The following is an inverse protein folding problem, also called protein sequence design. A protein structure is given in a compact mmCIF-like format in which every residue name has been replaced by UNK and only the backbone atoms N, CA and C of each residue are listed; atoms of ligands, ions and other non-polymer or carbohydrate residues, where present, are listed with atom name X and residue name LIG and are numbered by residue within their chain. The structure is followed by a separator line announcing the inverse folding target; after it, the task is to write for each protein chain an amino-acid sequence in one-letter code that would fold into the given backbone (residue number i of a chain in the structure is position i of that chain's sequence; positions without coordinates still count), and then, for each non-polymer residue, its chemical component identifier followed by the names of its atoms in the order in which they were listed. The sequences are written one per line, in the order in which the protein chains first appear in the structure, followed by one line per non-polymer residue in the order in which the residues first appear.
data_IF_339604429536
#
_entry.id   IF_339604429536
#
_cell.length_a   1.000
_cell.length_b   1.000
_cell.length_c   1.000
_cell.angle_alpha   90.00
_cell.angle_beta   90.00
_cell.angle_gamma   90.00
#
_symmetry.space_group_name_H-M   'P 1'
#
loop_
_entity.id
_entity.type
_entity.pdbx_description
1 polymer ?
#
# COMPACT_ATOMS: atom_id res chain seq x y z
N UNK A 1 2.79 66.43 -3.99
CA UNK A 1 3.02 65.94 -5.23
C UNK A 1 2.95 64.74 -5.29
N UNK A 2 2.74 63.92 -6.24
CA UNK A 2 2.19 62.82 -6.95
C UNK A 2 2.19 61.81 -6.00
N UNK A 3 1.44 61.50 -5.72
CA UNK A 3 0.91 59.97 -6.20
C UNK A 3 1.03 58.72 -5.37
N UNK A 4 0.19 58.17 -5.24
CA UNK A 4 0.56 56.56 -4.08
C UNK A 4 -1.05 56.33 -4.23
N UNK A 5 -1.87 56.67 -5.51
CA UNK A 5 -3.37 56.21 -5.25
C UNK A 5 -3.45 55.10 -5.97
N UNK A 6 -3.03 54.05 -6.55
CA UNK A 6 -3.53 52.61 -7.47
C UNK A 6 -3.41 51.71 -7.15
N UNK A 7 -2.84 50.60 -6.43
CA UNK A 7 -2.65 49.84 -5.31
C UNK A 7 -3.39 49.01 -4.72
N UNK A 8 -3.88 49.87 -3.36
CA UNK A 8 -4.76 49.39 -2.60
C UNK A 8 -6.06 48.99 -2.76
N UNK A 9 -6.64 49.64 -4.30
CA UNK A 9 -8.25 49.85 -4.50
C UNK A 9 -8.38 48.50 -5.17
N UNK A 10 -7.02 47.40 -5.53
CA UNK A 10 -7.09 46.23 -6.37
C UNK A 10 -7.54 45.07 -5.05
N UNK A 11 -6.66 45.53 -3.83
CA UNK A 11 -7.26 44.50 -2.72
C UNK A 11 -7.85 44.59 -1.74
N UNK A 12 -8.45 45.31 -1.32
CA UNK A 12 -9.75 46.12 -1.44
C UNK A 12 -10.84 46.09 -2.15
N UNK A 13 -11.19 45.81 -2.85
CA UNK A 13 -12.22 45.41 -4.19
C UNK A 13 -12.61 43.78 -3.96
N UNK A 14 -11.92 43.04 -3.59
CA UNK A 14 -11.28 41.50 -3.97
C UNK A 14 -12.18 40.89 -2.33
N UNK A 15 -11.50 41.63 -1.26
CA UNK A 15 -12.06 40.92 0.10
C UNK A 15 -13.24 41.77 0.56
N UNK A 16 -14.01 42.84 0.14
CA UNK A 16 -15.51 43.20 0.41
C UNK A 16 -16.78 42.94 -1.08
N UNK A 17 -16.21 41.87 -1.46
CA UNK A 17 -17.53 41.49 -2.38
C UNK A 17 -18.24 40.68 -0.96
N UNK A 18 -18.73 41.10 -0.53
CA UNK A 18 -20.32 41.05 0.37
C UNK A 18 -21.42 40.97 -0.60
N UNK A 19 -20.89 40.36 -1.94
CA UNK A 19 -22.27 39.90 -2.26
C UNK A 19 -22.98 39.06 -1.79
N UNK A 20 -24.18 39.27 -1.19
CA UNK A 20 -25.09 37.99 -0.77
C UNK A 20 -25.90 37.28 -1.34
N UNK A 21 -25.17 36.12 -2.40
CA UNK A 21 -25.75 35.21 -3.15
C UNK A 21 -26.65 34.26 -2.77
N UNK A 22 -27.87 35.10 -2.31
CA UNK A 22 -29.25 34.46 -1.69
C UNK A 22 -28.94 33.28 -2.50
N UNK A 23 -28.82 31.97 -2.20
CA UNK A 23 -28.61 30.63 -2.18
C UNK A 23 -28.95 29.45 -1.58
N UNK A 24 -28.84 30.47 -0.27
CA UNK A 24 -28.83 29.00 0.78
C UNK A 24 -30.09 28.04 1.54
N UNK A 25 -30.98 29.07 1.12
CA UNK A 25 -32.41 28.45 1.64
C UNK A 25 -33.01 26.80 0.75
N UNK A 26 -32.72 27.31 -0.59
CA UNK A 26 -33.36 26.39 -1.76
C UNK A 26 -32.67 25.01 -1.45
N UNK A 27 -31.04 25.62 -1.85
CA UNK A 27 -30.08 24.02 -1.90
C UNK A 27 -30.04 23.15 -0.11
N UNK A 28 -30.09 23.76 0.72
CA UNK A 28 -30.22 23.59 1.86
C UNK A 28 -31.44 22.29 2.16
N UNK A 29 -32.89 23.43 1.82
CA UNK A 29 -34.17 22.98 1.63
C UNK A 29 -34.01 21.52 1.13
N UNK A 30 -33.50 21.54 0.13
CA UNK A 30 -33.49 20.19 -1.28
C UNK A 30 -32.58 18.98 -0.27
N UNK A 31 -31.30 19.41 -0.08
CA UNK A 31 -30.43 18.70 1.21
C UNK A 31 -30.95 18.13 1.77
N UNK A 32 -31.52 18.61 2.71
CA UNK A 32 -32.48 18.55 4.33
C UNK A 32 -33.87 17.58 3.98
N UNK A 33 -34.77 17.82 2.47
CA UNK A 33 -35.31 16.98 2.25
C UNK A 33 -34.74 15.56 1.97
N UNK A 34 -33.60 15.75 0.65
CA UNK A 34 -33.21 14.16 0.80
C UNK A 34 -32.67 13.40 1.63
N UNK A 35 -31.99 13.89 2.90
CA UNK A 35 -31.36 13.54 4.15
C UNK A 35 -32.50 13.18 4.86
N UNK A 36 -33.59 13.49 4.51
CA UNK A 36 -35.30 13.03 5.30
C UNK A 36 -35.84 12.09 4.77
N UNK A 37 -35.78 11.76 3.44
CA UNK A 37 -35.89 10.91 2.68
C UNK A 37 -35.22 9.66 2.72
N UNK A 38 -33.88 10.05 2.78
CA UNK A 38 -32.87 8.90 2.99
C UNK A 38 -33.21 8.41 4.50
N UNK A 39 -33.12 8.96 6.05
CA UNK A 39 -33.66 8.33 7.09
C UNK A 39 -35.12 7.75 6.92
N UNK A 40 -35.75 7.88 6.24
CA UNK A 40 -37.24 7.24 6.69
C UNK A 40 -37.06 6.63 5.72
N UNK A 41 -36.72 6.10 4.56
CA UNK A 41 -36.56 4.98 3.90
C UNK A 41 -35.64 3.79 4.79
N UNK A 42 -34.53 4.26 5.62
CA UNK A 42 -33.58 3.43 6.14
C UNK A 42 -34.65 3.31 7.60
N UNK A 43 -35.84 3.88 8.06
CA UNK A 43 -36.51 3.63 9.36
C UNK A 43 -37.51 2.43 8.73
N UNK A 44 -38.28 2.90 7.59
CA UNK A 44 -39.46 1.85 6.89
C UNK A 44 -38.30 0.42 6.59
N UNK A 45 -37.52 0.65 6.19
CA UNK A 45 -36.57 -0.39 5.86
C UNK A 45 -35.95 -1.73 7.20
N UNK A 46 -35.66 -0.72 7.92
CA UNK A 46 -35.44 -1.94 9.74
C UNK A 46 -36.75 -2.19 10.23
N UNK A 47 -37.65 -1.30 10.00
CA UNK A 47 -39.38 -2.30 10.29
C UNK A 47 -39.70 -3.18 9.56
N UNK A 48 -39.82 -3.10 8.33
CA UNK A 48 -39.45 -4.47 7.65
C UNK A 48 -38.95 -5.94 7.35
N UNK A 49 -37.48 -5.30 8.14
CA UNK A 49 -37.09 -6.48 8.33
C UNK A 49 -36.77 -7.20 9.94
N UNK A 50 -37.66 -6.65 10.73
CA UNK A 50 -37.77 -7.26 12.25
C UNK A 50 -38.32 -8.51 12.31
N UNK A 51 -37.58 -9.13 12.39
CA UNK A 51 -38.52 -11.26 12.27
C UNK A 51 -38.38 -11.71 13.97
N UNK A 52 -38.08 -10.78 15.00
CA UNK A 52 -38.61 -11.25 16.65
C UNK A 52 -39.66 -12.19 16.72
N UNK A 53 -40.11 -12.52 15.64
CA UNK A 53 -41.81 -13.58 16.55
C UNK A 53 -41.59 -14.59 15.77
N UNK A 54 -40.38 -15.32 15.05
CA UNK A 54 -40.44 -16.82 14.87
C UNK A 54 -39.23 -17.19 14.88
N UNK A 55 -37.78 -16.91 15.56
CA UNK A 55 -36.58 -17.90 15.60
C UNK A 55 -36.85 -18.75 16.48
N UNK A 56 -36.73 -19.83 16.44
CA UNK A 56 -36.49 -21.19 17.61
C UNK A 56 -35.59 -21.49 17.71
N UNK A 57 -34.58 -21.32 18.75
CA UNK A 57 -33.29 -21.42 19.55
C UNK A 57 -32.44 -22.10 19.45
N UNK A 58 -33.09 -23.34 19.00
CA UNK A 58 -32.30 -24.54 19.14
C UNK A 58 -31.69 -25.60 17.84
N UNK A 59 -31.07 -25.02 16.71
CA UNK A 59 -30.23 -25.55 15.89
C UNK A 59 -28.75 -25.09 15.70
N UNK A 60 -28.22 -26.33 16.67
CA UNK A 60 -26.45 -27.02 17.17
C UNK A 60 -26.40 -27.59 16.08
N UNK A 61 -26.47 -27.27 14.57
CA UNK A 61 -25.94 -29.11 13.78
C UNK A 61 -24.73 -27.83 12.86
N UNK A 62 -23.96 -28.41 12.21
CA UNK A 62 -22.89 -27.74 11.48
C UNK A 62 -23.17 -27.37 10.39
N UNK A 63 -23.00 -25.74 10.33
CA UNK A 63 -23.11 -24.55 9.02
C UNK A 63 -23.25 -25.00 7.79
N UNK A 64 -22.40 -25.67 7.47
CA UNK A 64 -21.36 -26.23 6.41
C UNK A 64 -22.30 -27.60 5.74
N UNK A 65 -23.10 -28.12 6.80
CA UNK A 65 -24.18 -29.45 6.10
C UNK A 65 -25.64 -28.47 5.39
N UNK A 66 -26.36 -27.60 6.32
CA UNK A 66 -27.04 -26.75 5.90
C UNK A 66 -27.22 -26.05 4.43
N UNK A 67 -25.89 -26.27 3.97
CA UNK A 67 -26.05 -25.22 3.00
C UNK A 67 -25.48 -26.12 1.71
N UNK A 68 -25.97 -27.19 1.66
CA UNK A 68 -25.23 -28.04 0.46
C UNK A 68 -26.71 -28.45 0.04
N UNK A 69 -27.94 -27.56 -0.10
CA UNK A 69 -28.88 -27.91 -0.56
C UNK A 69 -28.88 -26.62 -1.56
N UNK A 70 -28.74 -27.28 -3.02
CA UNK A 70 -28.36 -25.89 -4.47
C UNK A 70 -29.79 -25.70 -4.28
N UNK A 71 -30.29 -24.50 -3.94
CA UNK A 71 -31.46 -23.50 -4.87
C UNK A 71 -31.10 -23.63 -6.20
N UNK A 72 -32.16 -24.33 -6.82
CA UNK A 72 -32.63 -24.10 -7.91
C UNK A 72 -32.20 -22.34 -8.47
N UNK A 73 -31.19 -22.57 -9.39
CA UNK A 73 -31.82 -21.25 -9.98
C UNK A 73 -32.68 -20.85 -10.72
N UNK A 74 -32.84 -19.30 -10.24
CA UNK A 74 -34.27 -18.36 -10.45
C UNK A 74 -33.56 -18.28 -12.33
N UNK A 75 -35.07 -18.37 -13.05
CA UNK A 75 -34.76 -18.10 -14.19
C UNK A 75 -34.66 -16.66 -14.96
N UNK A 76 -33.45 -17.04 -15.55
CA UNK A 76 -32.89 -15.71 -16.28
C UNK A 76 -34.07 -15.30 -17.58
N UNK A 77 -34.89 -13.88 -17.64
CA UNK A 77 -35.32 -13.29 -18.81
C UNK A 77 -34.25 -12.60 -19.08
N UNK A 78 -33.98 -12.57 -20.69
CA UNK A 78 -32.67 -11.76 -21.01
C UNK A 78 -33.49 -10.67 -21.12
N UNK A 79 -32.11 -9.75 -20.26
CA UNK A 79 -32.33 -8.18 -20.31
C UNK A 79 -31.30 -8.16 -21.65
N UNK A 80 -31.52 -7.48 -22.61
CA UNK A 80 -30.66 -6.67 -23.78
C UNK A 80 -29.68 -5.77 -23.03
N UNK A 81 -28.36 -6.17 -23.11
CA UNK A 81 -27.18 -5.03 -22.30
C UNK A 81 -26.71 -4.82 -24.03
N UNK A 82 -27.38 -4.05 -24.71
CA UNK A 82 -26.52 -3.58 -25.60
C UNK A 82 -25.06 -2.42 -25.94
N UNK A 83 -25.09 -2.54 -24.33
CA UNK A 83 -23.78 -1.57 -24.22
C UNK A 83 -22.58 -2.25 -23.58
N UNK A 84 -22.60 -3.51 -23.11
CA UNK A 84 -21.49 -4.49 -22.42
C UNK A 84 -20.50 -5.11 -23.38
N UNK A 85 -21.27 -5.28 -24.50
CA UNK A 85 -20.61 -6.36 -25.54
C UNK A 85 -19.10 -5.79 -26.28
N UNK A 86 -18.28 -4.54 -26.26
CA UNK A 86 -17.82 -3.79 -26.93
C UNK A 86 -15.91 -4.27 -25.87
N UNK A 87 -16.37 -5.11 -25.15
CA UNK A 87 -15.30 -5.10 -24.15
C UNK A 87 -15.50 -6.80 -23.97
N UNK A 88 -15.02 -7.84 -24.96
CA UNK A 88 -14.82 -9.56 -24.68
C UNK A 88 -13.26 -9.18 -24.30
N UNK A 89 -13.24 -8.97 -23.45
CA UNK A 89 -12.31 -9.08 -22.33
C UNK A 89 -11.66 -10.36 -22.02
N UNK A 90 -10.35 -10.94 -22.86
CA UNK A 90 -9.82 -12.18 -22.59
C UNK A 90 -8.93 -11.92 -21.22
N UNK A 91 -9.90 -12.39 -20.26
CA UNK A 91 -9.18 -12.70 -18.43
C UNK A 91 -7.47 -13.62 -19.00
N UNK A 92 -6.49 -13.26 -18.42
CA UNK A 92 -4.87 -13.09 -18.55
C UNK A 92 -4.87 -14.69 -17.99
N UNK A 93 -5.73 -14.84 -16.99
CA UNK A 93 -5.92 -16.39 -15.72
C UNK A 93 -4.56 -15.91 -14.89
N UNK A 94 -4.17 -16.97 -14.82
CA UNK A 94 -2.91 -16.91 -13.45
C UNK A 94 -1.87 -16.41 -13.86
N UNK A 95 -1.42 -15.13 -13.46
CA UNK A 95 -0.32 -14.17 -13.56
C UNK A 95 1.12 -14.58 -12.75
N UNK A 96 1.20 -14.93 -11.72
CA UNK A 96 1.82 -15.08 -10.62
C UNK A 96 1.96 -15.87 -9.73
N UNK A 97 2.35 -16.59 -9.02
CA UNK A 97 2.35 -17.92 -7.84
C UNK A 97 3.73 -17.95 -7.30
N UNK A 98 3.49 -17.93 -5.53
CA UNK A 98 4.27 -18.36 -4.67
C UNK A 98 3.64 -19.80 -4.07
N UNK A 99 4.96 -20.55 -3.93
CA UNK A 99 4.23 -21.61 -2.99
C UNK A 99 5.16 -21.31 -1.93
N UNK A 100 4.35 -22.24 -1.12
CA UNK A 100 5.11 -21.95 0.45
C UNK A 100 4.88 -23.35 0.79
N UNK A 101 5.91 -24.07 0.66
CA UNK A 101 5.97 -25.30 1.15
C UNK A 101 5.82 -26.02 2.75
N UNK A 102 4.70 -27.28 2.75
CA UNK A 102 3.88 -27.63 3.42
C UNK A 102 3.26 -26.89 3.90
N UNK A 103 2.87 -25.63 3.95
CA UNK A 103 2.11 -24.30 4.25
C UNK A 103 0.64 -24.16 3.47
N UNK A 104 0.86 -23.94 2.19
CA UNK A 104 0.05 -23.61 1.40
C UNK A 104 0.64 -22.60 -0.36
N UNK A 105 -0.23 -22.05 -0.66
CA UNK A 105 0.45 -21.10 -2.14
C UNK A 105 -0.43 -19.80 -1.97
N UNK A 106 -0.34 -18.51 -2.21
CA UNK A 106 -0.26 -17.25 -3.08
C UNK A 106 -0.20 -17.18 -4.31
N UNK A 107 -1.59 -16.87 -4.79
CA UNK A 107 -1.74 -16.33 -6.56
C UNK A 107 -2.13 -15.55 -6.71
N UNK A 108 -1.75 -14.44 -7.59
CA UNK A 108 -2.20 -13.40 -8.17
C UNK A 108 -2.78 -13.90 -9.76
N UNK A 109 -4.00 -13.31 -9.95
CA UNK A 109 -5.09 -13.65 -10.95
C UNK A 109 -5.93 -12.67 -11.90
N UNK A 110 -5.51 -12.63 -12.93
CA UNK A 110 -7.18 -11.58 -13.99
C UNK A 110 -7.75 -12.68 -14.12
N UNK A 111 -9.06 -12.36 -13.62
CA UNK A 111 -10.17 -12.42 -13.76
C UNK A 111 -11.43 -11.71 -13.47
N UNK A 112 -12.57 -12.37 -13.73
CA UNK A 112 -13.81 -12.04 -12.57
C UNK A 112 -14.13 -12.99 -11.21
N UNK A 113 -13.71 -12.35 -10.35
CA UNK A 113 -13.70 -13.11 -9.04
C UNK A 113 -15.67 -14.18 -8.60
N UNK A 114 -16.14 -13.12 -8.96
CA UNK A 114 -17.81 -13.72 -8.98
C UNK A 114 -17.79 -15.33 -10.00
N UNK A 115 -17.04 -15.47 -10.80
CA UNK A 115 -17.12 -16.81 -11.48
C UNK A 115 -15.85 -17.89 -11.45
N UNK A 116 -15.06 -17.57 -10.37
CA UNK A 116 -14.25 -18.40 -9.93
C UNK A 116 -14.51 -18.91 -8.32
N UNK A 117 -14.58 -20.41 -8.58
CA UNK A 117 -14.81 -21.24 -7.17
C UNK A 117 -13.37 -21.25 -6.42
N UNK A 118 -14.25 -20.99 -4.79
CA UNK A 118 -13.39 -21.03 -3.40
C UNK A 118 -14.64 -21.47 -2.18
N UNK A 119 -13.56 -21.43 -1.32
CA UNK A 119 -14.33 -21.78 0.43
C UNK A 119 -14.99 -20.30 0.12
N UNK A 120 -14.22 -19.29 0.57
CA UNK A 120 -14.95 -18.20 0.74
C UNK A 120 -14.10 -16.67 -0.01
N UNK A 121 -15.31 -16.14 -0.61
CA UNK A 121 -14.98 -15.02 -1.27
C UNK A 121 -15.15 -13.94 0.13
N UNK A 122 -14.05 -12.97 0.37
CA UNK A 122 -13.95 -11.84 0.86
C UNK A 122 -14.48 -10.65 0.32
N UNK A 123 -15.42 -9.81 0.84
CA UNK A 123 -16.21 -8.74 -0.06
C UNK A 123 -16.00 -7.64 0.88
N UNK A 124 -15.21 -6.24 0.13
CA UNK A 124 -15.13 -5.48 1.64
C UNK A 124 -16.57 -4.39 1.48
N UNK A 125 -16.73 -4.02 3.10
CA UNK A 125 -18.00 -3.10 3.51
C UNK A 125 -17.78 -2.51 4.19
N UNK A 126 -17.95 -0.95 4.11
CA UNK A 126 -17.57 0.01 5.08
C UNK A 126 -18.93 -0.54 6.28
N UNK A 127 -17.72 0.23 7.26
CA UNK A 127 -19.17 -0.06 8.81
C UNK A 127 -20.83 0.14 9.00
N UNK A 128 -21.06 1.03 8.01
CA UNK A 128 -22.25 0.86 7.85
C UNK A 128 -23.28 -0.18 7.35
N UNK A 129 -22.57 -0.86 6.97
CA UNK A 129 -22.82 -1.91 6.16
C UNK A 129 -23.45 -1.45 4.72
N UNK A 130 -23.25 -0.88 4.37
CA UNK A 130 -24.45 -0.39 3.05
C UNK A 130 -23.05 0.60 2.31
N UNK A 131 -22.81 -0.20 1.76
CA UNK A 131 -21.66 0.33 0.34
C UNK A 131 -22.57 1.24 -0.58
N UNK A 132 -21.93 2.46 -1.62
CA UNK A 132 -23.38 3.18 -2.10
C UNK A 132 -22.66 3.04 -3.40
N UNK A 133 -21.28 2.45 -3.49
CA UNK A 133 -20.81 2.28 -4.91
C UNK A 133 -19.66 0.89 -4.64
N UNK A 134 -19.49 0.35 -6.13
CA UNK A 134 -18.82 -0.76 -5.94
C UNK A 134 -18.83 -2.18 -5.96
N UNK A 135 -17.60 -3.29 -5.62
CA UNK A 135 -17.54 -4.53 -5.43
C UNK A 135 -18.68 -4.88 -4.55
N UNK A 136 -18.52 -4.05 -3.14
CA UNK A 136 -19.64 -4.37 -2.32
C UNK A 136 -20.85 -4.60 -2.55
N UNK A 137 -20.90 -3.43 -3.24
CA UNK A 137 -22.54 -2.66 -3.70
C UNK A 137 -23.43 -4.31 -4.58
N UNK A 138 -22.34 -4.47 -5.85
CA UNK A 138 -22.70 -5.35 -6.63
C UNK A 138 -22.87 -7.05 -6.39
N UNK A 139 -21.98 -7.49 -5.40
CA UNK A 139 -22.76 -8.36 -4.59
C UNK A 139 -23.85 -8.88 -3.79
N UNK A 140 -24.39 -7.42 -3.27
CA UNK A 140 -25.32 -6.96 -2.46
C UNK A 140 -26.60 -6.76 -3.30
N UNK A 141 -26.71 -6.76 -4.49
CA UNK A 141 -27.29 -6.55 -5.96
C UNK A 141 -27.88 -7.76 -6.02
N UNK A 142 -26.45 -8.76 -6.71
CA UNK A 142 -26.82 -9.99 -7.15
C UNK A 142 -27.78 -10.91 -6.05
N UNK A 143 -27.18 -10.77 -4.81
CA UNK A 143 -27.77 -11.63 -3.73
C UNK A 143 -28.78 -11.44 -3.01
N UNK A 144 -29.26 -10.10 -3.49
CA UNK A 144 -30.87 -9.30 -3.38
C UNK A 144 -31.02 -9.34 -2.12
N UNK A 145 -32.33 -9.22 -1.42
CA UNK A 145 -33.22 -8.69 -0.19
C UNK A 145 -32.73 -9.59 1.00
N UNK A 146 -32.98 -10.89 0.14
CA UNK A 146 -32.02 -12.22 1.20
C UNK A 146 -30.51 -11.82 1.62
N UNK A 147 -29.87 -12.06 0.99
CA UNK A 147 -28.51 -11.88 1.65
C UNK A 147 -28.35 -10.67 2.00
N UNK A 148 -29.29 -9.43 2.06
CA UNK A 148 -29.08 -8.12 2.89
C UNK A 148 -29.60 -8.41 4.40
N UNK A 149 -30.37 -8.98 4.45
CA UNK A 149 -31.08 -9.27 5.52
C UNK A 149 -30.39 -10.59 6.53
N UNK A 150 -29.58 -11.02 5.53
CA UNK A 150 -29.07 -12.53 6.24
C UNK A 150 -27.76 -11.39 6.91
N UNK A 151 -27.05 -10.49 5.97
CA UNK A 151 -25.24 -10.20 6.81
C UNK A 151 -26.23 -8.74 8.13
N UNK A 152 -27.16 -8.43 8.23
CA UNK A 152 -27.90 -7.81 9.07
C UNK A 152 -28.31 -8.11 10.16
N UNK A 153 -28.62 -9.42 10.18
CA UNK A 153 -28.95 -10.80 11.38
C UNK A 153 -27.80 -11.03 11.62
N UNK A 154 -26.84 -11.14 11.18
CA UNK A 154 -25.33 -11.67 11.64
C UNK A 154 -24.67 -10.82 12.09
N UNK A 155 -24.50 -9.30 11.92
CA UNK A 155 -23.96 -8.52 12.57
C UNK A 155 -24.15 -8.32 13.60
N UNK A 156 -25.71 -8.12 13.93
CA UNK A 156 -26.63 -7.66 15.13
C UNK A 156 -26.14 -8.92 15.81
N UNK A 157 -25.85 -10.59 15.23
CA UNK A 157 -25.45 -11.42 16.42
C UNK A 157 -23.81 -11.21 17.16
N UNK A 158 -23.26 -11.07 15.90
CA UNK A 158 -21.27 -10.47 16.54
C UNK A 158 -21.43 -9.37 17.55
N UNK A 159 -22.50 -8.38 17.35
CA UNK A 159 -22.43 -7.49 18.04
C UNK A 159 -22.83 -7.86 19.77
N UNK A 160 -23.82 -8.81 19.58
CA UNK A 160 -24.43 -9.24 20.47
C UNK A 160 -23.58 -10.05 21.71
N UNK A 161 -22.70 -11.04 21.09
CA UNK A 161 -21.74 -12.11 21.55
C UNK A 161 -20.97 -11.36 22.06
N UNK A 162 -20.38 -9.94 21.84
CA UNK A 162 -19.12 -9.25 21.91
C UNK A 162 -19.93 -8.52 23.71
N UNK A 163 -20.97 -7.55 23.60
CA UNK A 163 -21.48 -7.47 24.39
C UNK A 163 -21.70 -8.21 25.66
N UNK A 164 -22.16 -9.40 25.16
CA UNK A 164 -22.20 -10.34 26.54
C UNK A 164 -20.73 -11.10 26.90
N UNK A 165 -19.97 -11.40 26.30
CA UNK A 165 -18.50 -11.21 26.64
C UNK A 165 -18.05 -10.29 27.38
N UNK A 166 -17.86 -9.00 26.97
CA UNK A 166 -17.72 -7.55 27.58
C UNK A 166 -18.46 -7.62 29.38
N UNK A 167 -19.71 -7.89 29.37
CA UNK A 167 -20.77 -8.08 30.56
C UNK A 167 -20.24 -9.13 31.28
N UNK A 168 -19.33 -10.37 31.27
CA UNK A 168 -18.92 -11.43 31.73
C UNK A 168 -17.61 -10.77 32.25
N UNK A 169 -17.07 -9.67 31.65
CA UNK A 169 -15.51 -9.28 32.28
C UNK A 169 -15.69 -7.93 32.83
N UNK A 170 -16.98 -7.61 33.08
CA UNK A 170 -17.26 -5.99 33.72
C UNK A 170 -16.67 -6.10 35.46
N UNK A 171 -16.52 -7.14 35.81
CA UNK A 171 -15.44 -7.02 37.50
C UNK A 171 -14.21 -7.00 37.00
N UNK A 172 -13.45 -7.31 36.02
CA UNK A 172 -12.17 -6.80 35.31
C UNK A 172 -11.51 -5.83 35.22
N UNK A 173 -13.07 -4.61 35.65
CA UNK A 173 -12.14 -3.48 34.75
C UNK A 173 -12.15 -2.35 36.18
N UNK A 174 -11.53 -1.75 36.34
CA UNK A 174 -10.91 -0.89 37.77
C UNK A 174 -11.55 0.21 37.65
N UNK A 175 -11.97 0.72 36.48
CA UNK A 175 -12.81 2.20 36.16
C UNK A 175 -13.89 1.91 35.42
N UNK A 176 -15.23 2.52 36.14
CA UNK A 176 -16.52 2.72 35.29
C UNK A 176 -16.59 2.86 34.12
N UNK A 177 -16.17 4.02 33.93
CA UNK A 177 -15.67 5.20 32.91
C UNK A 177 -15.19 4.23 31.38
N UNK A 178 -14.17 3.32 31.72
CA UNK A 178 -13.39 2.41 30.41
C UNK A 178 -14.56 1.26 30.53
N UNK A 179 -15.23 0.76 31.42
CA UNK A 179 -16.21 -0.20 30.90
C UNK A 179 -17.52 0.82 30.05
N UNK A 180 -17.73 1.53 30.33
CA UNK A 180 -18.74 2.87 29.66
C UNK A 180 -18.10 2.75 28.01
N UNK A 181 -16.88 2.96 27.89
CA UNK A 181 -16.26 3.19 26.44
C UNK A 181 -16.19 2.10 25.68
N UNK A 182 -15.63 0.73 26.58
CA UNK A 182 -15.32 -0.10 26.08
C UNK A 182 -16.90 -0.77 25.31
N UNK A 183 -17.79 -0.66 26.35
CA UNK A 183 -19.82 -1.07 25.81
C UNK A 183 -19.86 -0.58 24.59
N UNK A 184 -19.72 1.20 24.75
CA UNK A 184 -20.24 1.42 23.32
C UNK A 184 -19.09 1.02 21.79
N UNK A 185 -17.79 0.59 22.38
CA UNK A 185 -17.00 0.24 21.10
C UNK A 185 -17.65 -1.09 20.49
N UNK A 186 -17.87 -2.05 21.73
CA UNK A 186 -18.67 -3.52 21.51
C UNK A 186 -20.37 -3.13 20.45
N UNK A 187 -20.34 -2.18 20.96
CA UNK A 187 -22.15 -1.94 20.03
C UNK A 187 -22.20 -1.49 18.81
N UNK A 188 -20.65 -1.05 18.04
CA UNK A 188 -20.34 -1.13 16.99
C UNK A 188 -19.55 -1.73 16.27
N UNK A 189 -19.44 -2.11 14.98
CA UNK A 189 -18.53 -3.49 14.18
C UNK A 189 -16.95 -2.25 14.41
N UNK A 190 -16.11 -3.23 14.82
CA UNK A 190 -15.29 -2.79 14.76
C UNK A 190 -14.42 -3.42 13.20
N UNK A 191 -13.13 -2.38 12.97
CA UNK A 191 -12.75 -2.79 11.55
C UNK A 191 -11.43 -3.86 11.38
N UNK A 192 -11.65 -4.62 10.14
CA UNK A 192 -11.25 -6.23 10.00
C UNK A 192 -12.43 -7.15 10.88
N UNK A 193 -13.40 -6.71 11.45
CA UNK A 193 -14.55 -7.80 11.70
C UNK A 193 -14.94 -8.60 10.39
N UNK A 194 -15.22 -9.73 10.19
CA UNK A 194 -15.37 -10.42 9.13
C UNK A 194 -17.07 -10.97 9.25
N UNK A 195 -17.91 -10.78 8.92
CA UNK A 195 -19.58 -11.15 8.76
C UNK A 195 -19.29 -12.41 7.74
N UNK A 196 -19.59 -13.54 8.25
CA UNK A 196 -20.37 -14.63 7.21
C UNK A 196 -21.61 -14.77 6.71
N UNK A 197 -21.59 -14.91 6.13
CA UNK A 197 -22.98 -15.34 4.62
C UNK A 197 -22.95 -16.55 4.13
N UNK A 198 -23.98 -17.06 3.49
CA UNK A 198 -24.16 -17.68 2.39
C UNK A 198 -24.09 -17.06 0.45
N UNK A 199 -23.72 -17.18 -0.33
CA UNK A 199 -23.78 -16.46 -1.17
C UNK A 199 -25.16 -16.04 -2.12
N UNK A 200 -26.59 -16.33 -1.54
CA UNK A 200 -27.64 -16.46 -2.18
C UNK A 200 -28.17 -16.44 -3.65
N UNK A 201 -26.59 -17.06 -4.39
CA UNK A 201 -26.63 -16.89 -6.21
C UNK A 201 -25.32 -15.63 -6.54
N UNK A 202 -24.66 -14.75 -5.53
CA UNK A 202 -24.12 -13.93 -5.79
C UNK A 202 -22.55 -14.50 -6.53
N UNK A 203 -22.19 -15.55 -5.73
CA UNK A 203 -21.35 -15.62 -6.58
C UNK A 203 -20.89 -17.40 -6.69
N UNK A 204 -20.21 -18.02 -7.15
CA UNK A 204 -19.96 -20.01 -7.13
C UNK A 204 -18.99 -19.40 -6.06
N UNK A 205 -18.65 -19.28 -5.01
CA UNK A 205 -18.00 -19.79 -4.33
C UNK A 205 -18.91 -20.14 -2.59
N UNK A 206 -18.36 -20.84 -2.03
CA UNK A 206 -19.86 -21.58 -1.00
C UNK A 206 -20.48 -20.83 0.34
N UNK A 207 -19.47 -19.58 0.53
CA UNK A 207 -19.42 -18.52 1.32
C UNK A 207 -19.02 -17.19 0.78
N UNK A 208 -19.34 -16.02 1.59
CA UNK A 208 -19.03 -14.60 1.46
C UNK A 208 -18.80 -14.68 2.91
N UNK A 209 -17.57 -13.69 2.94
CA UNK A 209 -17.05 -13.12 4.19
C UNK A 209 -17.02 -11.47 4.07
N UNK A 210 -17.72 -10.78 4.27
CA UNK A 210 -18.24 -9.36 4.20
C UNK A 210 -16.64 -8.69 5.75
N UNK A 211 -16.09 -8.36 4.90
CA UNK A 211 -14.81 -7.86 6.00
C UNK A 211 -15.04 -6.10 6.34
N UNK A 212 -15.30 -5.68 7.26
CA UNK A 212 -15.55 -4.63 7.57
C UNK A 212 -14.31 -3.75 7.19
N UNK A 213 -14.24 -2.36 6.31
CA UNK A 213 -12.91 -1.83 5.56
C UNK A 213 -13.25 -0.42 6.63
N UNK A 214 -11.98 0.06 6.54
CA UNK A 214 -11.74 1.31 7.77
C UNK A 214 -12.42 2.60 6.66
N UNK A 215 -12.66 3.70 6.92
CA UNK A 215 -13.01 4.54 5.99
C UNK A 215 -11.07 5.42 6.43
N UNK A 216 -10.20 5.49 5.26
CA UNK A 216 -9.01 6.32 4.82
C UNK A 216 -9.38 7.75 4.66
N UNK A 217 -10.28 7.99 4.88
CA UNK A 217 -10.36 9.57 5.07
C UNK A 217 -9.65 10.98 5.74
N UNK A 218 -9.22 9.24 7.04
CA UNK A 218 -8.68 10.47 8.03
C UNK A 218 -7.36 9.83 8.38
N UNK A 219 -6.62 10.57 8.25
CA UNK A 219 -4.81 10.98 8.31
C UNK A 219 -4.48 11.15 6.59
N UNK A 220 -3.23 10.28 6.36
CA UNK A 220 -2.19 10.20 5.74
C UNK A 220 -2.32 8.98 5.09
N UNK A 221 -1.62 8.74 3.25
CA UNK A 221 -1.70 7.04 3.15
C UNK A 221 -0.62 6.58 3.81
N UNK A 222 0.35 6.66 4.71
CA UNK A 222 0.85 5.91 5.34
C UNK A 222 -0.19 5.15 6.86
N UNK A 223 -0.88 5.89 7.36
CA UNK A 223 -1.97 5.60 8.32
C UNK A 223 -2.95 4.83 8.03
N UNK A 224 -3.30 5.15 6.56
CA UNK A 224 -4.07 4.01 5.76
C UNK A 224 -3.78 2.65 5.16
N UNK A 225 -2.66 2.51 5.38
CA UNK A 225 -1.53 1.88 5.05
C UNK A 225 -1.51 0.77 6.33
N UNK A 226 -1.22 1.42 7.25
CA UNK A 226 -1.30 0.58 9.22
C UNK A 226 -2.65 0.24 8.77
N UNK A 227 -3.78 0.69 8.63
CA UNK A 227 -5.10 0.14 9.14
C UNK A 227 -5.56 -0.91 8.07
N UNK A 228 -5.09 -1.30 6.50
CA UNK A 228 -5.19 -1.62 5.79
C UNK A 228 -4.75 -3.03 6.34
N UNK A 229 -3.45 -2.59 7.00
CA UNK A 229 -2.10 -4.01 7.42
C UNK A 229 -3.41 -4.90 8.56
N UNK A 230 -3.87 -3.99 9.25
CA UNK A 230 -4.66 -4.38 10.92
C UNK A 230 -5.90 -5.46 10.11
N UNK A 231 -6.50 -4.45 9.27
CA UNK A 231 -8.12 -5.30 8.76
C UNK A 231 -7.86 -6.48 8.03
N UNK A 232 -6.64 -7.00 7.04
CA UNK A 232 -6.76 -8.07 6.32
C UNK A 232 -5.39 -9.05 7.18
N UNK A 233 -4.58 -8.66 8.12
CA UNK A 233 -4.41 -9.37 9.64
C UNK A 233 -5.75 -10.08 9.73
N UNK A 234 -6.73 -9.26 10.44
CA UNK A 234 -7.70 -9.78 11.36
C UNK A 234 -8.67 -10.25 10.61
N UNK A 235 -8.66 -10.06 9.47
CA UNK A 235 -9.94 -11.29 8.34
C UNK A 235 -9.47 -12.43 8.37
N UNK A 236 -8.22 -12.52 7.61
CA UNK A 236 -7.58 -13.79 7.28
C UNK A 236 -7.11 -14.68 8.68
N UNK A 237 -6.75 -13.98 9.69
CA UNK A 237 -6.60 -14.57 11.35
C UNK A 237 -7.86 -15.49 11.49
N UNK A 238 -9.52 -14.47 11.14
CA UNK A 238 -10.71 -14.76 11.89
C UNK A 238 -11.08 -16.03 10.65
N UNK A 239 -10.86 -15.74 9.49
CA UNK A 239 -11.19 -17.14 8.77
C UNK A 239 -10.35 -18.32 9.00
N UNK A 240 -8.91 -18.32 9.33
CA UNK A 240 -8.48 -19.11 9.54
C UNK A 240 -8.92 -19.78 10.55
N UNK A 241 -8.90 -19.22 12.06
CA UNK A 241 -9.95 -19.79 13.29
C UNK A 241 -11.02 -20.28 12.13
N UNK A 242 -12.18 -20.14 11.63
CA UNK A 242 -13.23 -20.56 11.27
C UNK A 242 -12.77 -21.52 10.39
N UNK A 243 -11.69 -22.22 9.83
CA UNK A 243 -11.38 -23.56 9.69
C UNK A 243 -11.41 -23.46 7.94
N UNK A 244 -11.68 -22.29 7.51
CA UNK A 244 -11.61 -22.05 6.09
C UNK A 244 -10.46 -22.33 5.41
N UNK A 245 -10.44 -22.82 4.15
CA UNK A 245 -9.32 -23.39 3.85
C UNK A 245 -8.77 -22.75 2.53
N UNK A 246 -9.53 -22.32 1.45
CA UNK A 246 -8.89 -21.76 0.38
C UNK A 246 -10.01 -19.99 0.27
N UNK A 247 -9.67 -19.10 0.12
CA UNK A 247 -9.81 -17.89 0.21
C UNK A 247 -9.66 -16.91 -0.97
N UNK A 248 -10.71 -16.32 -1.70
CA UNK A 248 -10.75 -15.49 -2.87
C UNK A 248 -11.20 -13.90 -2.20
N UNK A 249 -9.85 -13.38 -2.59
CA UNK A 249 -9.77 -11.50 -2.49
C UNK A 249 -9.79 -10.78 -3.61
N UNK A 250 -10.34 -9.58 -3.49
CA UNK A 250 -9.88 -8.47 -4.41
C UNK A 250 -9.05 -7.68 -3.70
N UNK A 251 -8.77 -6.40 -4.52
CA UNK A 251 -7.95 -5.32 -4.09
C UNK A 251 -9.48 -4.73 -3.08
N UNK A 252 -8.54 -4.74 -1.85
CA UNK A 252 -9.97 -3.91 -0.80
C UNK A 252 -9.49 -2.35 -0.06
N UNK A 253 -8.46 -2.40 -0.94
CA UNK A 253 -7.84 -0.50 -0.64
C UNK A 253 -8.05 0.20 -1.47
N UNK A 254 -8.96 -0.32 -2.69
CA UNK A 254 -8.91 1.11 -4.05
C UNK A 254 -10.13 1.20 -3.81
N UNK A 255 -11.23 1.21 -3.25
CA UNK A 255 -12.46 1.64 -3.02
C UNK A 255 -12.23 3.02 -2.83
N UNK A 256 -13.47 3.32 -2.62
CA UNK A 256 -13.97 5.18 -2.36
C UNK A 256 -13.83 5.33 -1.07
N UNK A 257 -13.17 4.72 -0.12
CA UNK A 257 -12.80 4.96 1.52
C UNK A 257 -11.92 6.04 1.58
N UNK A 258 -11.21 6.54 1.17
CA UNK A 258 -10.79 7.54 0.83
C UNK A 258 -9.21 7.46 0.73
N UNK A 259 -7.85 8.29 1.15
CA UNK A 259 -6.64 8.17 0.72
C UNK A 259 -6.09 6.45 0.26
N UNK A 260 -5.71 6.59 -0.78
CA UNK A 260 -4.92 5.49 -1.38
C UNK A 260 -4.26 4.98 -0.33
N UNK A 261 -3.77 3.69 -0.17
CA UNK A 261 -2.82 3.08 0.80
C UNK A 261 -1.76 3.35 -0.27
N UNK A 262 -0.33 3.26 0.42
CA UNK A 262 0.69 3.00 0.04
C UNK A 262 1.00 1.99 -0.10
N UNK A 263 1.43 1.44 -1.53
CA UNK A 263 1.91 -0.40 -1.21
C UNK A 263 0.67 -1.18 -1.24
N UNK A 264 -0.40 -1.00 -1.27
CA UNK A 264 -1.46 -1.91 -0.70
C UNK A 264 -1.59 -3.08 -1.24
N UNK A 265 -1.39 -3.36 -2.21
CA UNK A 265 -1.29 -5.01 -3.06
C UNK A 265 -0.15 -5.92 -2.22
N UNK A 266 1.23 -5.25 -1.85
CA UNK A 266 2.23 -5.70 -1.34
C UNK A 266 1.81 -5.83 0.32
N UNK A 267 1.43 -5.21 1.10
CA UNK A 267 0.30 -5.04 2.47
C UNK A 267 -0.37 -6.60 2.61
N UNK A 268 -1.21 -6.23 1.68
CA UNK A 268 -2.26 -7.28 1.30
C UNK A 268 -1.74 -8.74 1.02
N UNK A 269 -0.68 -8.78 0.39
CA UNK A 269 -0.01 -10.46 -0.11
C UNK A 269 0.67 -10.24 1.44
N UNK A 270 1.81 -9.49 1.86
CA UNK A 270 2.11 -9.91 3.29
C UNK A 270 1.71 -10.49 4.19
N UNK A 271 0.22 -9.98 4.68
CA UNK A 271 0.07 -10.51 5.61
C UNK A 271 -1.08 -11.61 5.44
N UNK A 272 -1.26 -12.20 3.74
CA UNK A 272 -1.13 -13.47 3.49
C UNK A 272 -0.03 -14.56 3.48
N UNK A 273 1.21 -14.02 3.87
CA UNK A 273 2.08 -15.06 3.79
C UNK A 273 2.16 -14.92 5.27
N UNK A 274 2.42 -13.98 5.87
CA UNK A 274 2.33 -14.25 7.75
C UNK A 274 1.24 -15.19 8.42
N UNK A 275 -0.21 -15.11 7.53
CA UNK A 275 -1.72 -15.49 8.54
C UNK A 275 -1.12 -17.25 8.02
N UNK A 276 -0.68 -17.40 6.90
CA UNK A 276 0.10 -18.80 6.30
C UNK A 276 0.57 -19.22 7.46
N UNK A 277 1.69 -18.89 7.11
CA UNK A 277 3.03 -19.15 8.31
C UNK A 277 2.41 -19.04 9.59
N UNK A 278 2.25 -18.14 10.10
CA UNK A 278 1.70 -17.91 11.78
C UNK A 278 3.13 -18.39 12.52
N UNK A 279 3.78 -17.38 12.27
CA UNK A 279 5.35 -17.31 12.88
C UNK A 279 4.84 -16.89 14.12
N UNK A 280 4.06 -15.87 14.55
CA UNK A 280 3.82 -15.02 15.86
C UNK A 280 3.10 -15.68 16.62
N UNK A 281 1.56 -16.74 16.37
CA UNK A 281 1.15 -17.85 17.36
C UNK A 281 1.51 -18.70 18.05
N UNK A 282 1.78 -18.39 19.70
CA UNK A 282 2.03 -19.67 20.05
C UNK A 282 1.53 -20.94 20.18
N UNK A 283 -0.06 -21.23 19.34
CA UNK A 283 -0.13 -22.47 18.87
C UNK A 283 -0.91 -22.24 17.90
N UNK A 284 -0.36 -22.34 15.81
CA UNK A 284 -0.09 -22.13 15.25
C UNK A 284 -1.49 -22.89 14.51
N UNK A 285 -2.87 -22.52 14.19
CA UNK A 285 -3.73 -23.23 12.94
C UNK A 285 -3.54 -22.81 11.87
N UNK A 286 -3.14 -24.26 11.30
CA UNK A 286 -2.53 -24.11 9.86
C UNK A 286 -3.71 -24.25 8.70
N UNK A 287 -5.27 -23.88 9.02
CA UNK A 287 -6.53 -24.72 8.43
C UNK A 287 -6.38 -23.79 6.90
N UNK A 288 -5.96 -21.91 6.80
CA UNK A 288 -5.54 -21.46 5.58
C UNK A 288 -4.35 -22.05 4.82
N UNK A 289 -4.45 -22.64 3.61
CA UNK A 289 -3.81 -22.80 2.66
C UNK A 289 -3.69 -22.29 1.38
N UNK A 290 -4.81 -21.86 1.03
CA UNK A 290 -4.57 -20.57 -0.07
C UNK A 290 -5.25 -19.35 -0.51
N UNK A 291 -4.52 -18.33 -0.50
CA UNK A 291 -4.94 -17.07 -0.95
C UNK A 291 -4.86 -16.75 -2.53
N UNK A 292 -6.04 -16.44 -3.05
CA UNK A 292 -6.02 -16.20 -4.26
C UNK A 292 -6.05 -14.56 -4.45
N UNK A 293 -5.53 -13.59 -5.36
CA UNK A 293 -5.29 -12.44 -5.28
C UNK A 293 -6.27 -12.48 -6.64
N UNK A 294 -8.11 -12.06 -6.83
CA UNK A 294 -8.36 -11.71 -8.47
C UNK A 294 -8.60 -10.61 -8.06
N UNK A 295 -8.55 -9.74 -9.28
CA UNK A 295 -9.32 -8.79 -9.76
C UNK A 295 -9.49 -8.62 -11.56
N UNK A 296 -10.61 -7.71 -12.12
CA UNK A 296 -11.21 -7.55 -13.03
C UNK A 296 -10.22 -6.75 -14.01
N UNK A 297 -9.58 -5.86 -13.25
CA UNK A 297 -8.69 -4.91 -13.84
C UNK A 297 -7.32 -5.83 -14.10
N UNK A 298 -6.83 -5.54 -15.56
CA UNK A 298 -5.09 -6.22 -15.61
C UNK A 298 -4.34 -5.34 -14.81
N UNK A 299 -4.56 -4.09 -14.54
CA UNK A 299 -3.09 -3.74 -13.93
C UNK A 299 -3.09 -3.31 -12.74
N UNK A 300 -4.05 -4.01 -11.89
CA UNK A 300 -3.95 -4.82 -10.37
C UNK A 300 -3.47 -5.28 -10.70
N UNK A 301 -4.76 -6.29 -11.06
CA UNK A 301 -3.69 -8.13 -11.42
C UNK A 301 -2.16 -7.80 -11.74
N UNK A 302 -1.82 -6.90 -12.02
CA UNK A 302 -0.13 -7.17 -12.38
C UNK A 302 0.43 -6.34 -11.26
N UNK A 303 -0.26 -5.65 -10.38
CA UNK A 303 0.52 -5.04 -9.30
C UNK A 303 0.71 -6.16 -8.10
N UNK A 304 -0.73 -6.97 -8.22
CA UNK A 304 -0.44 -8.27 -7.27
C UNK A 304 0.52 -9.14 -7.65
N UNK A 305 0.42 -8.99 -9.23
CA UNK A 305 1.53 -10.34 -9.44
C UNK A 305 3.04 -9.84 -9.00
N UNK A 306 3.42 -8.64 -9.36
CA UNK A 306 4.48 -7.92 -8.52
C UNK A 306 4.98 -7.96 -7.37
N UNK A 307 3.84 -7.47 -6.75
CA UNK A 307 3.76 -7.86 -5.00
C UNK A 307 3.95 -8.95 -4.46
N UNK A 308 3.54 -10.12 -4.80
CA UNK A 308 3.87 -11.77 -4.79
C UNK A 308 5.32 -11.87 -5.46
N UNK A 309 5.71 -11.13 -6.64
CA UNK A 309 7.16 -11.98 -6.79
C UNK A 309 8.32 -10.90 -5.41
N UNK A 310 7.97 -10.11 -5.13
CA UNK A 310 9.01 -9.08 -4.31
C UNK A 310 8.73 -9.83 -2.82
N UNK A 311 7.96 -10.30 -2.52
CA UNK A 311 7.71 -10.87 -1.21
C UNK A 311 8.56 -11.82 -1.71
N UNK A 312 7.98 -12.77 -2.22
CA UNK A 312 8.67 -14.14 -2.48
C UNK A 312 10.35 -14.07 -2.34
N UNK A 313 10.96 -12.83 -3.31
CA UNK A 313 12.28 -12.54 -3.06
C UNK A 313 13.01 -11.99 -1.84
N UNK A 314 12.07 -11.70 -1.25
CA UNK A 314 12.16 -10.99 0.46
C UNK A 314 12.19 -12.27 1.36
N UNK A 315 11.00 -12.79 0.93
CA UNK A 315 11.07 -13.47 2.39
C UNK A 315 11.85 -15.18 2.11
N UNK A 316 11.21 -15.28 1.14
CA UNK A 316 12.13 -17.36 0.95
C UNK A 316 13.30 -16.99 0.49
N UNK A 317 14.43 -17.94 1.24
CA UNK A 317 15.89 -17.88 1.12
C UNK A 317 16.25 -18.33 0.07
N UNK A 318 15.76 -19.24 -0.53
CA UNK A 318 15.88 -19.99 -2.19
C UNK A 318 16.14 -18.85 -2.83
N UNK A 319 14.91 -17.58 -2.92
CA UNK A 319 14.83 -16.53 -4.14
C UNK A 319 15.46 -15.63 -3.56
N UNK A 320 15.62 -15.09 -2.53
CA UNK A 320 16.53 -14.56 -1.75
C UNK A 320 18.01 -13.84 -3.06
N UNK A 321 18.33 -12.80 -2.84
CA UNK A 321 19.00 -12.03 -4.27
C UNK A 321 19.95 -11.08 -3.44
N UNK A 322 21.35 -11.02 -4.19
CA UNK A 322 22.34 -10.33 -2.93
C UNK A 322 23.38 -10.05 -4.91
N UNK A 323 23.30 -8.67 -4.85
CA UNK A 323 24.96 -8.62 -5.74
C UNK A 323 25.58 -9.27 -6.04
N UNK A 324 26.37 -9.37 -7.21
CA UNK A 324 27.50 -10.44 -7.47
C UNK A 324 28.71 -9.88 -6.81
N UNK A 325 28.99 -8.72 -6.73
CA UNK A 325 30.47 -8.09 -6.06
C UNK A 325 30.17 -8.64 -4.84
N UNK A 326 29.48 -8.50 -4.05
CA UNK A 326 29.23 -8.79 -2.32
C UNK A 326 28.72 -10.40 -2.11
N UNK A 327 28.22 -11.23 -2.97
CA UNK A 327 28.42 -12.92 -2.88
C UNK A 327 30.03 -13.37 -3.27
N UNK A 328 30.33 -12.28 -4.23
CA UNK A 328 31.95 -13.06 -4.60
C UNK A 328 32.70 -12.32 -3.45
N UNK A 329 32.82 -11.44 -3.12
CA UNK A 329 33.67 -10.64 -2.03
C UNK A 329 33.52 -11.52 -0.48
N UNK A 330 32.17 -11.99 -0.30
CA UNK A 330 31.66 -13.35 0.90
C UNK A 330 32.33 -14.50 0.47
N UNK A 331 32.42 -14.75 -0.20
CA UNK A 331 32.40 -16.81 -0.40
C UNK A 331 34.27 -16.53 -0.83
N UNK A 332 35.17 -15.44 -1.47
CA UNK A 332 36.37 -15.22 -1.30
C UNK A 332 37.11 -14.70 -0.36
N UNK A 333 35.94 -14.68 0.77
CA UNK A 333 36.71 -13.83 1.67
C UNK A 333 37.34 -15.08 2.79
N UNK A 334 39.18 -15.00 2.30
CA UNK A 334 39.47 -15.64 3.04
C UNK A 334 39.84 -15.13 4.74
N UNK A 335 40.18 -15.42 5.65
CA UNK A 335 40.46 -15.16 6.34
C UNK A 335 42.03 -14.93 6.84
N UNK A 336 42.47 -13.86 6.55
CA UNK A 336 44.02 -13.81 6.74
C UNK A 336 44.51 -13.26 8.51
N UNK A 337 44.35 -14.46 8.35
CA UNK A 337 45.84 -14.13 9.88
C UNK A 337 46.73 -13.66 9.69
N UNK A 338 46.61 -12.17 10.39
CA UNK A 338 47.74 -11.54 10.44
C UNK A 338 48.63 -12.04 11.73
N UNK A 339 49.47 -12.09 11.68
CA UNK A 339 50.33 -12.44 13.25
C UNK A 339 50.55 -11.18 13.77
N UNK A 340 50.66 -11.23 15.21
CA UNK A 340 50.26 -10.33 16.26
C UNK A 340 51.70 -9.31 16.20
N UNK A 341 52.85 -10.39 15.19
CA UNK A 341 54.22 -9.54 14.65
C UNK A 341 54.58 -8.64 13.67
N UNK A 342 53.23 -8.78 13.27
CA UNK A 342 52.95 -7.67 11.99
C UNK A 342 52.05 -6.21 12.46
N UNK A 343 51.01 -6.71 13.38
CA UNK A 343 50.86 -5.59 13.79
C UNK A 343 51.48 -4.96 15.03
N UNK A 344 52.34 -5.56 15.90
CA UNK A 344 53.79 -5.03 16.68
C UNK A 344 54.72 -4.30 15.55
N UNK A 345 54.87 -4.32 14.62
CA UNK A 345 55.80 -3.47 13.23
C UNK A 345 54.87 -2.69 12.91
N UNK A 346 53.51 -2.17 12.24
CA UNK A 346 52.14 -1.01 12.54
C UNK A 346 52.52 -0.38 13.51
N UNK A 347 52.23 -0.78 15.20
CA UNK A 347 52.22 0.00 16.20
C UNK A 347 53.50 0.65 16.64
N UNK A 348 54.58 0.48 15.66
CA UNK A 348 55.97 1.11 15.98
C UNK A 348 55.50 2.73 15.45
N UNK A 349 55.71 3.46 15.95
CA UNK A 349 55.56 5.11 15.60
C UNK A 349 56.81 5.73 15.13
N UNK A 350 57.34 5.31 13.83
CA UNK A 350 58.58 5.66 13.36
C UNK A 350 57.96 6.64 12.57
N UNK A 351 58.61 7.69 12.72
CA UNK A 351 58.56 9.04 11.82
C UNK A 351 59.01 8.95 10.69
N UNK A 352 58.16 8.46 9.66
CA UNK A 352 58.06 8.94 8.34
C UNK A 352 58.87 10.38 7.77
N UNK A 353 60.15 10.39 7.88
CA UNK A 353 60.44 11.65 7.45
C UNK A 353 60.15 11.66 6.05
N UNK A 354 59.38 12.25 5.20
CA UNK A 354 59.64 12.71 4.02
C UNK A 354 60.58 13.38 3.20
N UNK A 355 61.21 13.31 2.03
CA UNK A 355 62.56 14.30 2.29
C UNK A 355 61.60 15.06 1.21
N UNK A 356 61.37 16.45 1.07
CA UNK A 356 60.66 17.82 1.06
C UNK A 356 62.06 17.45 -0.42
N UNK A 357 61.43 17.15 -1.37
CA UNK A 357 62.00 17.67 -2.33
C UNK A 357 61.17 19.44 -3.26
N UNK A 358 62.03 19.96 -3.09
CA UNK A 358 61.27 21.72 -3.45
C UNK A 358 61.70 21.48 -4.64
N UNK A 359 60.36 21.84 -5.67
CA UNK A 359 60.49 21.58 -7.34
C UNK A 359 60.36 23.42 -7.27
N UNK A 360 61.47 24.50 -7.73
CA UNK A 360 61.44 25.52 -8.42
C UNK A 360 60.50 25.95 -9.77
N UNK A 361 59.30 26.18 -9.03
CA UNK A 361 58.59 26.33 -10.57
C UNK A 361 58.70 27.79 -10.67
N UNK A 362 59.22 28.03 -11.49
CA UNK A 362 59.30 29.51 -12.18
C UNK A 362 58.38 29.65 -13.51
N UNK A 363 57.44 29.66 -13.17
CA UNK A 363 56.18 30.25 -13.94
C UNK A 363 55.10 30.86 -13.57
N UNK A 364 54.68 31.78 -13.28
CA UNK A 364 53.49 32.52 -12.80
C UNK A 364 51.99 31.67 -13.15
N UNK A 365 51.83 30.78 -11.79
CA UNK A 365 50.98 29.70 -12.05
C UNK A 365 49.39 30.39 -12.69
N UNK A 366 49.23 31.54 -12.56
CA UNK A 366 47.77 32.64 -12.88
C UNK A 366 48.09 32.73 -15.10
N UNK A 367 49.18 32.54 -15.48
CA UNK A 367 49.28 32.37 -16.95
C UNK A 367 48.82 31.26 -17.33
N UNK A 368 49.10 30.02 -16.83
CA UNK A 368 49.39 28.68 -17.20
C UNK A 368 47.76 28.57 -17.00
N UNK A 369 46.97 28.97 -16.01
CA UNK A 369 45.20 28.38 -15.67
C UNK A 369 44.28 30.06 -16.06
N UNK A 370 44.72 30.58 -16.65
CA UNK A 370 44.29 31.46 -17.74
C UNK A 370 43.85 30.96 -19.04
N UNK A 371 44.40 30.54 -19.54
CA UNK A 371 45.41 29.92 -20.84
C UNK A 371 44.29 28.51 -21.32
N UNK A 372 44.18 27.75 -19.95
CA UNK A 372 43.54 26.48 -20.05
C UNK A 372 42.15 26.59 -20.26
N UNK A 373 41.26 27.21 -21.09
CA UNK A 373 39.84 26.75 -21.32
C UNK A 373 39.58 25.46 -20.40
N UNK A 374 38.54 25.89 -19.90
CA UNK A 374 37.85 24.39 -19.24
C UNK A 374 37.40 23.63 -20.07
N UNK A 375 38.07 22.52 -21.01
CA UNK A 375 37.38 21.29 -21.42
C UNK A 375 36.41 20.95 -20.61
N UNK A 376 35.53 21.20 -20.88
CA UNK A 376 34.26 20.44 -19.87
C UNK A 376 34.53 19.33 -21.12
N UNK A 377 34.87 18.03 -20.92
CA UNK A 377 34.61 16.48 -21.28
C UNK A 377 33.08 16.57 -20.69
N UNK A 378 32.09 16.87 -21.76
CA UNK A 378 30.70 16.30 -21.09
C UNK A 378 31.55 14.99 -20.90
N UNK A 379 31.09 14.22 -19.66
CA UNK A 379 31.02 12.62 -19.55
C UNK A 379 30.38 12.11 -20.76
N UNK A 380 30.96 11.39 -21.30
CA UNK A 380 29.69 10.75 -21.97
C UNK A 380 28.36 9.88 -21.16
N UNK A 381 27.61 10.00 -21.71
CA UNK A 381 26.34 8.95 -20.77
C UNK A 381 27.54 7.78 -20.36
N UNK A 382 28.01 7.38 -19.14
CA UNK A 382 28.46 6.50 -19.52
C UNK A 382 28.05 5.27 -18.44
N UNK A 383 26.81 4.47 -18.78
CA UNK A 383 26.17 3.38 -18.40
C UNK A 383 26.76 2.51 -17.17
N UNK A 384 26.89 3.12 -15.72
CA UNK A 384 27.14 2.04 -14.52
C UNK A 384 26.12 0.60 -14.90
N UNK A 385 26.44 -0.35 -15.36
CA UNK A 385 25.62 -1.98 -15.45
C UNK A 385 24.79 -1.88 -14.45
N UNK A 386 23.46 -2.38 -13.96
CA UNK A 386 22.79 -2.59 -12.73
C UNK A 386 23.41 -3.38 -12.06
N UNK A 387 23.36 -3.81 -10.92
CA UNK A 387 24.21 -4.40 -10.19
C UNK A 387 23.66 -5.92 -11.16
N UNK A 388 24.67 -6.72 -11.13
CA UNK A 388 23.94 -7.98 -11.06
C UNK A 388 23.75 -9.21 -10.30
N UNK A 389 22.91 -9.34 -9.97
CA UNK A 389 22.20 -9.92 -9.26
C UNK A 389 22.74 -11.35 -9.22
N UNK A 390 22.71 -11.92 -7.93
CA UNK A 390 22.77 -13.89 -7.59
C UNK A 390 21.28 -14.17 -6.94
N UNK A 391 21.16 -15.01 -6.97
CA UNK A 391 21.07 -15.97 -5.58
C UNK A 391 21.39 -15.83 -4.52
N UNK A 392 22.01 -16.00 -3.21
CA UNK A 392 22.21 -16.17 -2.48
C UNK A 392 22.38 -17.44 -1.49
N UNK A 393 21.71 -18.28 -2.23
CA UNK A 393 21.87 -19.80 -1.52
C UNK A 393 22.82 -20.20 -2.74
N UNK A 394 22.56 -19.98 -4.05
CA UNK A 394 23.52 -20.92 -5.04
C UNK A 394 24.41 -20.07 -5.55
N UNK A 395 24.50 -18.98 -5.65
CA UNK A 395 25.59 -17.77 -6.54
C UNK A 395 25.08 -18.11 -8.14
N UNK A 396 23.63 -18.39 -8.56
CA UNK A 396 23.41 -18.58 -10.09
C UNK A 396 22.91 -17.33 -10.20
N UNK A 397 22.59 -16.33 -12.07
CA UNK A 397 22.24 -15.85 -11.93
C UNK A 397 21.01 -15.40 -11.17
N UNK A 398 19.92 -14.58 -10.61
CA UNK A 398 19.13 -14.76 -10.88
C UNK A 398 17.91 -13.87 -11.81
N UNK A 399 17.04 -14.98 -11.96
CA UNK A 399 15.84 -14.85 -13.14
C UNK A 399 15.11 -13.03 -12.99
N UNK A 400 15.55 -12.10 -11.81
CA UNK A 400 15.01 -10.87 -12.09
C UNK A 400 16.66 -10.44 -11.92
N UNK A 401 16.60 -9.37 -13.29
CA UNK A 401 17.66 -8.43 -12.97
C UNK A 401 17.14 -7.06 -13.36
N UNK A 402 17.90 -6.05 -12.33
CA UNK A 402 17.53 -4.33 -12.59
C UNK A 402 17.57 -4.09 -14.17
N UNK A 403 16.56 -3.28 -14.22
CA UNK A 403 16.48 -2.59 -15.46
C UNK A 403 17.89 -1.70 -15.64
N UNK A 404 18.02 -1.38 -16.80
CA UNK A 404 19.37 -0.59 -17.06
C UNK A 404 18.90 0.83 -16.53
N UNK A 405 19.48 1.71 -15.26
CA UNK A 405 19.29 3.23 -15.04
C UNK A 405 20.21 4.07 -15.35
N UNK A 406 19.86 5.28 -15.50
CA UNK A 406 20.61 6.27 -16.25
C UNK A 406 20.77 7.04 -14.65
N UNK A 407 22.32 6.69 -15.14
CA UNK A 407 23.12 7.13 -13.49
C UNK A 407 23.90 8.46 -13.96
N UNK A 408 24.19 8.69 -13.47
CA UNK A 408 25.01 10.72 -12.62
C UNK A 408 26.16 10.07 -11.98
N UNK A 409 27.33 9.55 -12.07
CA UNK A 409 28.08 9.86 -11.29
C UNK A 409 28.81 10.88 -10.56
N UNK A 410 28.04 11.09 -9.45
CA UNK A 410 28.61 12.18 -8.38
C UNK A 410 30.11 11.29 -7.91
N UNK A 411 31.19 12.54 -8.46
CA UNK A 411 32.11 12.49 -7.82
C UNK A 411 33.03 11.82 -9.03
N UNK A 412 34.03 11.94 -9.74
CA UNK A 412 34.96 11.79 -10.93
C UNK A 412 35.64 12.01 -9.94
N UNK A 413 36.66 10.16 -10.01
CA UNK A 413 37.84 10.28 -9.08
C UNK A 413 39.61 10.45 -9.52
N UNK A 414 38.95 11.26 -11.00
CA UNK A 414 40.73 12.03 -10.86
C UNK A 414 40.14 13.43 -11.82
N UNK A 415 40.36 14.27 -10.94
CA UNK A 415 40.61 15.79 -11.05
C UNK A 415 41.86 16.40 -10.78
N UNK A 416 42.12 16.44 -12.44
CA UNK A 416 43.71 17.21 -12.62
C UNK A 416 43.56 18.67 -12.00
N UNK A 417 42.47 19.28 -11.61
CA UNK A 417 42.18 20.39 -10.37
C UNK A 417 41.56 20.23 -9.46
N UNK A 418 41.56 20.83 -8.18
CA UNK A 418 40.57 20.94 -6.98
C UNK A 418 39.93 21.70 -7.53
N UNK A 419 38.47 21.13 -7.40
CA UNK A 419 37.60 22.52 -6.94
C UNK A 419 36.39 22.19 -5.58
N UNK A 420 36.43 23.10 -4.96
CA UNK A 420 35.44 23.14 -3.41
C UNK A 420 34.24 22.73 -3.50
N UNK A 421 34.36 21.70 -2.38
CA UNK A 421 33.25 20.52 -2.24
C UNK A 421 31.53 21.25 -2.07
N UNK A 422 31.22 22.42 -2.44
CA UNK A 422 29.94 22.85 -2.75
C UNK A 422 29.67 22.80 -4.02
N UNK A 423 28.24 22.03 -4.26
CA UNK A 423 27.80 21.64 -5.36
C UNK A 423 27.66 22.94 -6.32
N UNK A 424 27.83 22.83 -7.49
CA UNK A 424 27.44 23.61 -8.72
C UNK A 424 25.80 24.12 -8.42
N UNK A 425 26.14 25.31 -7.76
CA UNK A 425 24.29 25.97 -8.13
C UNK A 425 24.44 26.23 -9.95
N UNK A 426 23.57 25.08 -10.20
CA UNK A 426 23.59 24.90 -11.86
C UNK A 426 22.40 26.31 -12.14
N UNK A 427 22.45 26.48 -13.63
CA UNK A 427 22.23 27.82 -13.92
C UNK A 427 20.53 27.04 -14.59
N UNK A 428 19.96 27.45 -14.10
CA UNK A 428 18.31 26.93 -14.66
C UNK A 428 17.51 27.72 -15.81
N UNK A 429 16.58 27.08 -16.62
CA UNK A 429 16.52 27.82 -17.85
C UNK A 429 15.11 28.15 -17.29
N UNK A 430 14.60 29.91 -16.90
CA UNK A 430 13.49 30.16 -17.27
C UNK A 430 12.26 29.78 -17.75
N UNK A 431 10.82 29.79 -17.62
CA UNK A 431 9.50 29.35 -19.07
C UNK A 431 9.83 30.75 -20.06
N UNK A 432 10.45 31.92 -19.45
CA UNK A 432 10.66 32.49 -20.51
C UNK A 432 12.10 32.27 -21.21
N UNK A 433 12.71 31.12 -21.05
CA UNK A 433 13.40 30.95 -22.14
C UNK A 433 15.23 31.71 -21.79
N UNK A 434 15.10 32.47 -20.95
CA UNK A 434 16.28 33.25 -20.67
C UNK A 434 16.36 32.13 -19.29
N UNK A 435 18.26 32.07 -19.40
CA UNK A 435 18.71 31.36 -18.38
C UNK A 435 19.03 31.90 -17.25
N UNK A 436 18.63 31.82 -16.00
CA UNK A 436 18.67 32.56 -14.98
C UNK A 436 19.68 31.80 -13.49
N UNK A 437 20.73 32.18 -13.15
CA UNK A 437 21.68 31.62 -12.18
C UNK A 437 22.61 32.42 -12.43
N UNK A 438 24.07 32.30 -11.23
CA UNK A 438 25.01 33.27 -11.28
C UNK A 438 25.99 32.19 -11.94
N UNK A 439 26.48 32.62 -13.20
CA UNK A 439 27.28 31.50 -13.80
C UNK A 439 28.98 31.66 -12.94
N UNK A 440 29.29 32.70 -12.48
CA UNK A 440 30.29 32.47 -11.29
C UNK A 440 30.26 32.57 -9.94
N UNK A 441 30.16 32.05 -9.00
CA UNK A 441 30.74 32.76 -8.05
C UNK A 441 32.01 34.03 -8.25
N UNK A 442 31.75 35.14 -7.41
CA UNK A 442 32.81 36.15 -7.69
C UNK A 442 33.75 35.74 -6.82
N UNK A 443 35.16 35.54 -7.18
CA UNK A 443 36.32 34.71 -6.67
C UNK A 443 36.44 35.37 -5.25
N UNK A 444 36.71 34.89 -4.33
CA UNK A 444 36.59 35.34 -3.07
C UNK A 444 38.00 36.60 -2.80
N UNK A 445 39.00 36.41 -3.41
CA UNK A 445 40.26 37.47 -3.49
C UNK A 445 39.49 39.11 -4.48
N UNK A 446 38.41 39.27 -4.90
CA UNK A 446 37.99 40.34 -5.29
C UNK A 446 37.52 41.14 -3.80
N UNK A 447 36.81 40.25 -3.37
CA UNK A 447 35.53 40.68 -1.68
C UNK A 447 37.58 41.56 -0.41
N UNK A 448 38.65 40.66 -1.19
CA UNK A 448 39.60 41.27 -0.26
C UNK A 448 40.31 42.52 -1.05
N UNK A 449 40.47 43.04 -2.21
CA UNK A 449 40.35 44.28 -2.32
C UNK A 449 39.47 45.49 -2.16
N UNK A 450 38.06 45.03 -1.58
CA UNK A 450 37.17 46.37 -1.48
C UNK A 450 37.62 46.61 0.39
N UNK A 451 38.18 45.97 1.05
CA UNK A 451 38.48 45.89 2.48
C UNK A 451 40.04 46.74 2.87
N UNK A 452 40.39 47.09 1.67
CA UNK A 452 41.61 47.71 1.82
C UNK A 452 41.83 49.85 1.27
#
# INVERSE_FOLDING_TARGET
MFNLGRFDSFFRAVLNSERRFSTSSFLQSRLQTIRDRAVRQQIDWIRSTNPIKHANRTDTTVYRDQCKIPFKLPCTEPKSDLLDDINSHSYQGKLEEMIIDYFGSITAEHGDILNETGDCLVVPIPPNLTPHCGFGLKVLELGGKKLVKALVQRSKLIISERVKELELMKDSFKYQNEYKSSLLEARTLQIGDVILTPTFGSSKCTLLAFMITPYFWQGNSREAALRLRETVKKSLDHLNFLKITNVLMTHVGESLHGYRPKDGCEIMVEEAYETILQLDKAVPNYHLKTVRFIDKDVETSRTFANAVFKIRQEKLPEFQVIPAPVYYSRHSARIIEIDESVLKFSSQYRKITYKRHSVVRRSKRLHYLRNLKPFLWRGSRLYDPPPFYLFKSTGLPSVFQLPPRPYYKKGISHRLFPFYSNGVKGMKMSNSGKWVGNPKKLDIYTTNLQNQ
#
